data_IF_613303567338
#
_entry.id   IF_613303567338
#
_cell.length_a   1.000
_cell.length_b   1.000
_cell.length_c   1.000
_cell.angle_alpha   90.00
_cell.angle_beta   90.00
_cell.angle_gamma   90.00
#
_symmetry.space_group_name_H-M   'P 1'
#
loop_
_entity.id
_entity.type
_entity.pdbx_description
1 polymer ?
#
# COMPACT_ATOMS: atom_id res chain seq x y z
N UNK A 1 -12.66 -1.76 -21.41
CA UNK A 1 -11.02 -2.18 -20.95
C UNK A 1 -10.08 -1.11 -21.55
N UNK A 2 -9.51 -0.42 -20.45
CA UNK A 2 -8.35 -0.32 -20.80
C UNK A 2 -7.25 -1.07 -20.41
N UNK A 3 -6.34 -0.75 -21.55
CA UNK A 3 -4.79 -0.97 -21.31
C UNK A 3 -3.42 -0.30 -21.75
N UNK A 4 -2.67 -0.48 -20.28
CA UNK A 4 -1.76 0.55 -20.42
C UNK A 4 -0.53 -0.21 -20.33
N UNK A 5 1.00 0.55 -20.84
CA UNK A 5 1.69 -0.13 -20.83
C UNK A 5 2.98 0.45 -20.35
N UNK A 6 2.89 1.13 -19.72
CA UNK A 6 4.09 1.92 -18.83
C UNK A 6 3.28 1.48 -17.02
N UNK A 7 2.82 0.68 -16.92
CA UNK A 7 2.50 1.01 -15.05
C UNK A 7 3.45 0.47 -14.58
N UNK A 8 4.71 -0.32 -14.21
CA UNK A 8 5.96 -0.59 -14.06
C UNK A 8 6.95 1.23 -13.62
N UNK A 9 6.51 2.01 -14.74
CA UNK A 9 7.19 3.56 -14.28
C UNK A 9 6.23 4.39 -14.53
N UNK A 10 4.88 3.73 -13.55
CA UNK A 10 3.78 5.01 -13.58
C UNK A 10 2.80 5.77 -14.49
N UNK A 11 2.22 5.10 -15.31
CA UNK A 11 1.57 5.09 -16.04
C UNK A 11 1.42 6.48 -16.90
N UNK A 12 2.57 7.02 -17.13
CA UNK A 12 2.43 8.69 -17.43
C UNK A 12 2.06 8.21 -18.85
N UNK A 13 2.77 7.28 -20.17
CA UNK A 13 2.41 7.53 -21.53
C UNK A 13 1.22 7.08 -21.62
N UNK A 14 0.75 5.72 -20.91
CA UNK A 14 -0.38 4.68 -21.40
C UNK A 14 -1.62 5.41 -20.46
N UNK A 15 -1.47 5.01 -19.20
CA UNK A 15 -3.12 5.03 -18.23
C UNK A 15 -3.09 6.27 -18.00
N UNK A 16 -2.59 7.14 -18.41
CA UNK A 16 -2.49 8.71 -17.95
C UNK A 16 -3.62 8.84 -19.34
N UNK A 17 -2.63 8.95 -20.16
CA UNK A 17 -3.77 9.32 -21.23
C UNK A 17 -4.77 8.47 -21.78
N UNK A 18 -5.06 7.40 -21.51
CA UNK A 18 -6.51 6.63 -21.51
C UNK A 18 -7.29 7.94 -20.90
N UNK A 19 -6.93 7.83 -19.21
CA UNK A 19 -8.07 8.40 -18.79
C UNK A 19 -8.11 10.04 -18.83
N UNK A 20 -7.20 10.19 -19.40
CA UNK A 20 -7.53 12.22 -20.30
C UNK A 20 -8.64 11.56 -21.03
N UNK A 21 -8.16 10.93 -22.30
CA UNK A 21 -9.26 10.81 -23.48
C UNK A 21 -10.43 9.94 -22.81
N UNK A 22 -10.73 9.54 -21.80
CA UNK A 22 -12.15 9.34 -21.19
C UNK A 22 -12.93 9.98 -20.58
N UNK A 23 -12.45 11.34 -19.78
CA UNK A 23 -12.69 12.27 -19.29
C UNK A 23 -13.06 13.26 -20.13
N UNK A 24 -11.95 13.55 -21.23
CA UNK A 24 -12.58 14.45 -22.17
C UNK A 24 -14.07 13.94 -23.32
N UNK A 25 -14.08 12.39 -23.42
CA UNK A 25 -15.54 12.30 -24.12
C UNK A 25 -16.60 11.97 -22.99
N UNK A 26 -16.60 11.05 -21.99
CA UNK A 26 -17.22 10.74 -21.16
C UNK A 26 -17.87 11.80 -19.66
N UNK A 27 -16.63 12.94 -19.68
CA UNK A 27 -16.33 13.35 -17.71
C UNK A 27 -16.33 12.74 -17.07
N UNK A 28 -16.44 13.38 -15.90
CA UNK A 28 -16.02 12.77 -14.60
C UNK A 28 -17.03 11.62 -13.94
N UNK A 29 -16.57 10.88 -13.36
CA UNK A 29 -17.41 9.81 -12.72
C UNK A 29 -18.49 9.17 -13.86
N UNK A 30 -17.74 8.94 -15.00
CA UNK A 30 -18.82 7.93 -16.07
C UNK A 30 -18.14 6.57 -15.33
N UNK A 31 -17.62 6.03 -14.41
CA UNK A 31 -17.52 4.68 -14.20
C UNK A 31 -18.58 4.56 -12.77
N UNK A 32 -19.32 3.39 -12.64
CA UNK A 32 -19.71 3.04 -11.82
C UNK A 32 -18.25 2.73 -10.85
N UNK A 33 -17.58 1.38 -11.03
CA UNK A 33 -16.79 1.18 -10.56
C UNK A 33 -15.75 0.65 -11.55
N UNK A 34 -14.49 1.14 -11.56
CA UNK A 34 -13.15 0.36 -11.95
C UNK A 34 -12.39 -0.69 -10.81
N UNK A 35 -11.97 -2.32 -11.76
CA UNK A 35 -11.65 -3.04 -11.64
C UNK A 35 -9.80 -3.32 -12.02
N UNK A 36 -9.20 -3.32 -11.09
CA UNK A 36 -7.29 -2.80 -11.47
C UNK A 36 -6.66 -4.13 -10.99
N UNK A 37 -5.28 -4.56 -11.30
CA UNK A 37 -4.72 -5.52 -10.83
C UNK A 37 -4.19 -5.16 -8.67
N UNK A 38 -3.91 -5.91 -8.44
CA UNK A 38 -3.68 -5.93 -6.79
C UNK A 38 -3.20 -7.03 -6.16
N UNK A 39 -3.73 -7.25 -5.28
CA UNK A 39 -3.45 -8.49 -4.23
C UNK A 39 -4.29 -10.00 -5.14
N UNK A 40 -3.93 -11.19 -4.31
CA UNK A 40 -4.15 -12.24 -4.77
C UNK A 40 -4.99 -12.84 -3.81
N UNK A 41 -5.72 -14.09 -4.54
CA UNK A 41 -6.04 -14.79 -3.41
C UNK A 41 -4.65 -16.11 -3.33
N UNK A 42 -4.51 -15.44 -1.57
CA UNK A 42 -3.52 -16.58 -0.80
C UNK A 42 -3.81 -17.12 0.09
N UNK A 43 -3.31 -18.71 -0.39
CA UNK A 43 -3.24 -19.77 1.02
C UNK A 43 -2.19 -19.69 2.21
N UNK A 44 -2.73 -19.87 3.31
CA UNK A 44 -2.53 -19.41 4.70
C UNK A 44 -1.44 -17.96 4.85
N UNK A 45 -2.02 -17.27 4.07
CA UNK A 45 -1.54 -15.52 4.43
C UNK A 45 -1.79 -14.89 5.92
N UNK A 46 -3.24 -15.60 6.21
CA UNK A 46 -3.86 -14.78 7.87
C UNK A 46 -3.58 -16.46 8.62
N UNK A 47 -2.84 -15.91 9.41
CA UNK A 47 -2.86 -16.41 11.01
C UNK A 47 -4.16 -17.19 11.37
N UNK A 48 -3.98 -18.24 11.43
CA UNK A 48 -5.68 -18.40 12.54
C UNK A 48 -6.69 -18.60 11.46
N UNK A 49 -6.59 -18.08 10.22
CA UNK A 49 -7.67 -18.40 9.17
C UNK A 49 -7.86 -19.72 8.30
N UNK A 50 -8.46 -20.31 8.24
CA UNK A 50 -8.95 -21.73 7.42
C UNK A 50 -9.01 -21.36 5.79
N UNK A 51 -8.12 -21.76 5.13
CA UNK A 51 -8.18 -21.71 3.68
C UNK A 51 -7.77 -20.74 2.99
N UNK A 52 -7.60 -20.34 1.49
CA UNK A 52 -7.11 -19.25 1.06
C UNK A 52 -8.16 -17.86 1.47
N UNK A 53 -7.14 -16.97 0.96
CA UNK A 53 -8.13 -15.72 1.39
C UNK A 53 -7.71 -14.87 -0.19
N UNK A 54 -8.75 -14.47 -0.51
CA UNK A 54 -9.08 -13.12 -1.68
C UNK A 54 -9.03 -11.97 -0.78
N UNK A 55 -8.11 -11.62 -1.23
CA UNK A 55 -7.77 -9.92 -0.90
C UNK A 55 -7.91 -8.62 -1.94
N UNK A 56 -9.03 -8.04 -1.74
CA UNK A 56 -9.97 -7.38 -2.45
C UNK A 56 -9.32 -5.88 -1.62
N UNK A 57 -8.54 -5.27 -2.81
CA UNK A 57 -8.00 -3.95 -1.83
C UNK A 57 -8.87 -2.62 -2.72
N UNK A 58 -9.15 -2.03 -1.39
CA UNK A 58 -9.88 -1.20 -1.42
C UNK A 58 -9.65 -0.11 -1.34
N UNK A 59 -8.62 0.04 -0.96
CA UNK A 59 -7.25 1.35 -1.18
C UNK A 59 -5.91 1.27 -1.64
N UNK A 60 -5.38 2.50 -1.85
CA UNK A 60 -4.06 2.22 -1.86
C UNK A 60 -3.33 2.54 -1.01
N UNK A 61 -1.98 2.85 -0.91
CA UNK A 61 -1.23 3.94 0.26
C UNK A 61 -0.59 4.69 -0.90
N UNK A 62 -0.39 6.26 -0.47
CA UNK A 62 -0.08 7.34 -0.96
C UNK A 62 1.93 6.87 -0.54
N UNK A 63 2.18 7.77 -1.23
CA UNK A 63 3.81 7.83 -1.42
C UNK A 63 4.47 9.56 -1.20
N UNK A 64 5.23 9.74 0.35
CA UNK A 64 6.21 10.64 0.58
C UNK A 64 7.77 10.49 0.13
N UNK A 65 8.37 11.11 -0.54
CA UNK A 65 9.88 11.62 -0.42
C UNK A 65 10.52 12.70 -0.03
N UNK A 66 10.89 12.27 1.41
CA UNK A 66 11.43 13.50 2.00
C UNK A 66 12.97 13.52 1.98
N UNK A 67 13.79 14.68 1.39
CA UNK A 67 14.97 14.95 1.84
C UNK A 67 15.42 15.82 2.98
N UNK A 68 16.08 15.15 4.08
CA UNK A 68 17.04 15.95 4.75
C UNK A 68 18.17 16.43 4.58
N UNK A 69 18.72 17.41 4.89
CA UNK A 69 20.04 18.11 5.02
C UNK A 69 20.17 19.07 5.86
N UNK A 70 21.96 18.71 5.94
CA UNK A 70 22.41 19.44 7.33
C UNK A 70 23.83 20.49 6.56
N UNK A 71 23.57 21.66 6.82
CA UNK A 71 24.58 22.33 6.19
C UNK A 71 25.80 22.48 7.35
N UNK A 72 27.02 22.25 7.29
CA UNK A 72 28.24 22.49 8.48
C UNK A 72 29.60 22.85 8.04
N UNK A 73 30.05 23.03 8.26
CA UNK A 73 31.61 23.69 8.11
C UNK A 73 32.39 23.01 8.02
N UNK A 74 32.84 23.03 6.78
CA UNK A 74 34.11 22.05 6.00
C UNK A 74 35.45 21.93 6.78
N UNK A 75 35.79 21.19 6.94
CA UNK A 75 37.11 21.35 7.87
C UNK A 75 38.34 20.08 7.85
N UNK A 76 39.64 20.26 8.39
CA UNK A 76 40.90 19.28 8.60
C UNK A 76 40.04 18.48 9.61
N UNK A 77 40.23 16.78 9.49
CA UNK A 77 39.60 16.23 10.78
C UNK A 77 40.49 16.19 11.94
N UNK A 78 41.79 16.78 12.18
CA UNK A 78 42.16 16.99 13.23
C UNK A 78 41.78 17.86 14.09
N UNK A 79 41.24 18.77 13.78
CA UNK A 79 40.15 20.36 14.37
C UNK A 79 38.77 20.26 13.91
N UNK A 80 38.16 19.14 14.40
CA UNK A 80 36.80 18.57 14.14
C UNK A 80 35.53 19.85 15.24
N UNK A 81 34.91 20.55 14.26
CA UNK A 81 33.64 20.85 15.40
C UNK A 81 33.37 19.70 16.08
N UNK A 82 32.38 20.06 17.47
CA UNK A 82 32.09 18.75 18.32
C UNK A 82 30.56 18.37 17.54
N UNK A 83 30.55 18.98 16.68
CA UNK A 83 28.83 18.09 16.26
C UNK A 83 29.02 18.58 14.67
N UNK A 84 29.63 17.27 13.50
CA UNK A 84 29.68 17.63 12.51
C UNK A 84 27.92 17.49 11.52
N UNK A 85 27.92 18.31 10.44
CA UNK A 85 27.19 17.42 9.55
C UNK A 85 26.28 16.10 9.33
N UNK A 86 27.59 14.94 9.43
CA UNK A 86 27.17 13.82 9.51
C UNK A 86 26.29 13.37 10.78
N UNK A 87 27.06 13.62 11.53
CA UNK A 87 27.00 13.18 13.42
C UNK A 87 25.23 13.76 12.96
N UNK A 88 24.77 15.11 13.29
CA UNK A 88 23.50 15.44 13.52
C UNK A 88 22.48 14.74 12.80
N UNK A 89 22.75 15.03 11.11
CA UNK A 89 21.90 13.74 9.95
C UNK A 89 22.00 12.72 10.58
N UNK A 90 23.05 11.87 11.11
CA UNK A 90 22.72 10.44 11.76
C UNK A 90 21.76 10.14 12.68
N UNK A 91 21.81 11.21 13.99
CA UNK A 91 20.65 11.26 14.95
C UNK A 91 19.47 11.46 14.90
N UNK A 92 19.35 12.48 13.27
CA UNK A 92 18.26 12.46 12.83
C UNK A 92 17.17 11.06 12.20
N UNK A 93 18.03 10.93 11.55
CA UNK A 93 17.56 9.31 10.55
C UNK A 93 17.34 8.45 11.89
N UNK A 94 18.30 8.05 12.55
CA UNK A 94 18.32 7.46 13.82
C UNK A 94 17.44 7.22 14.57
N UNK A 95 16.56 8.60 14.47
CA UNK A 95 15.54 9.13 15.41
C UNK A 95 14.09 8.56 14.88
N UNK A 96 14.23 9.05 13.57
CA UNK A 96 12.83 8.16 12.47
C UNK A 96 12.75 6.60 12.22
N UNK A 97 13.67 6.46 12.66
CA UNK A 97 13.39 4.53 12.08
C UNK A 97 12.80 4.11 13.65
N UNK A 98 13.45 4.69 15.07
CA UNK A 98 13.28 4.50 15.87
C UNK A 98 11.39 4.93 16.38
N UNK A 99 11.47 5.59 15.88
CA UNK A 99 10.03 6.31 16.39
C UNK A 99 9.04 6.22 14.69
N UNK A 100 8.82 5.16 14.81
CA UNK A 100 7.75 5.10 13.42
C UNK A 100 6.60 5.11 13.89
N UNK A 101 5.48 5.53 12.52
CA UNK A 101 4.65 6.55 12.74
C UNK A 101 3.49 5.55 13.47
N UNK A 102 2.43 6.34 14.07
CA UNK A 102 1.55 5.78 14.76
C UNK A 102 0.63 4.66 13.95
N UNK A 103 0.38 3.50 14.60
CA UNK A 103 -0.49 2.35 14.23
C UNK A 103 -1.76 2.45 14.33
N UNK A 104 -2.71 1.93 13.48
CA UNK A 104 -4.62 1.94 13.44
C UNK A 104 -4.84 0.56 12.84
N UNK A 105 -6.03 0.38 13.71
CA UNK A 105 -7.02 -0.81 12.71
C UNK A 105 -7.79 -0.25 11.76
N UNK A 106 -7.97 0.73 12.07
CA UNK A 106 -9.04 1.52 11.07
C UNK A 106 -9.07 1.70 9.93
N UNK A 107 -9.93 1.49 9.37
CA UNK A 107 -10.10 1.39 7.57
C UNK A 107 -10.13 -0.38 7.16
N UNK A 108 -9.18 -0.69 5.79
CA UNK A 108 -9.26 -1.86 5.79
C UNK A 108 -8.54 -2.87 6.18
N UNK A 109 -8.19 -2.35 7.56
CA UNK A 109 -7.46 -3.91 8.15
C UNK A 109 -8.46 -4.11 9.01
N UNK A 110 -9.34 -3.32 9.66
CA UNK A 110 -10.62 -3.68 10.76
C UNK A 110 -11.64 -4.22 10.02
N UNK A 111 -12.56 -4.24 8.71
CA UNK A 111 -12.75 -4.67 7.26
C UNK A 111 -12.38 -5.81 7.29
N UNK A 112 -11.46 -6.13 6.51
CA UNK A 112 -10.65 -7.59 6.55
C UNK A 112 -10.88 -8.35 7.92
N UNK A 113 -10.34 -8.03 8.59
CA UNK A 113 -10.64 -9.10 9.84
C UNK A 113 -12.47 -9.65 10.42
N UNK A 114 -13.09 -8.75 10.23
CA UNK A 114 -14.11 -8.30 10.46
C UNK A 114 -15.09 -9.30 9.36
N UNK A 115 -14.73 -9.25 8.14
CA UNK A 115 -15.19 -10.03 6.91
C UNK A 115 -14.35 -11.58 6.85
N UNK A 116 -13.48 -11.88 7.31
CA UNK A 116 -12.56 -13.56 7.55
C UNK A 116 -13.35 -13.95 8.94
N UNK A 117 -14.07 -13.05 9.80
CA UNK A 117 -14.16 -13.70 10.98
C UNK A 117 -15.01 -14.99 10.90
N UNK A 118 -15.48 -15.42 9.73
CA UNK A 118 -16.55 -17.00 10.02
C UNK A 118 -15.19 -18.24 9.94
N UNK A 119 -14.44 -17.87 9.40
CA UNK A 119 -13.29 -18.84 8.62
C UNK A 119 -12.04 -18.90 10.22
N UNK A 120 -12.12 -17.85 11.07
CA UNK A 120 -11.05 -18.00 12.14
C UNK A 120 -11.20 -19.24 12.85
N UNK A 121 -10.07 -19.82 13.53
CA UNK A 121 -9.88 -20.73 14.34
C UNK A 121 -10.78 -19.92 15.87
N UNK A 122 -11.33 -20.58 17.29
CA UNK A 122 -12.12 -20.60 18.28
C UNK A 122 -11.19 -19.15 18.69
N UNK A 123 -10.19 -19.20 18.85
CA UNK A 123 -9.76 -17.80 19.99
C UNK A 123 -9.21 -16.84 18.91
N UNK A 124 -8.89 -17.04 17.90
CA UNK A 124 -9.06 -16.37 16.95
C UNK A 124 -10.37 -15.04 16.51
N UNK A 125 -11.47 -16.12 16.16
CA UNK A 125 -12.81 -15.91 16.28
C UNK A 125 -13.31 -14.49 17.32
N UNK A 126 -12.93 -15.22 19.10
CA UNK A 126 -13.19 -14.66 20.09
C UNK A 126 -12.46 -12.93 19.72
N UNK A 127 -11.40 -12.77 19.46
CA UNK A 127 -10.53 -12.10 19.43
C UNK A 127 -11.31 -10.94 18.31
N UNK A 128 -11.23 -11.37 17.08
CA UNK A 128 -11.63 -10.42 16.05
C UNK A 128 -13.26 -10.53 16.81
N UNK A 129 -13.60 -11.22 17.32
CA UNK A 129 -15.44 -10.94 17.50
C UNK A 129 -15.26 -9.52 18.37
N UNK A 130 -14.33 -9.28 19.44
CA UNK A 130 -14.23 -8.51 20.29
C UNK A 130 -13.72 -7.67 19.79
N UNK A 131 -12.99 -6.49 19.35
CA UNK A 131 -12.15 -5.75 18.83
C UNK A 131 -11.92 -4.31 19.43
N UNK A 132 -13.14 -4.17 20.43
CA UNK A 132 -13.16 -3.31 21.02
C UNK A 132 -12.44 -3.33 22.23
N UNK A 133 -12.01 -4.61 23.02
CA UNK A 133 -11.25 -4.69 24.06
C UNK A 133 -10.56 -5.44 23.43
N UNK A 134 -9.96 -6.20 22.33
CA UNK A 134 -8.42 -6.59 22.07
C UNK A 134 -7.81 -5.96 21.07
N UNK A 135 -8.94 -4.72 20.26
CA UNK A 135 -8.27 -3.96 19.34
C UNK A 135 -6.89 -3.26 19.27
N UNK A 136 -6.14 -3.02 20.61
CA UNK A 136 -5.08 -2.10 21.28
C UNK A 136 -4.02 -3.25 21.32
N UNK A 137 -4.24 -4.82 22.09
CA UNK A 137 -3.47 -5.85 21.52
C UNK A 137 -2.80 -6.36 20.26
N UNK A 138 -4.36 -6.55 19.60
CA UNK A 138 -4.14 -6.74 17.89
C UNK A 138 -3.08 -5.84 17.10
N UNK A 139 -3.39 -4.45 17.38
CA UNK A 139 -2.68 -3.43 17.19
C UNK A 139 -0.83 -3.40 17.33
N UNK A 140 -0.65 -3.92 18.63
CA UNK A 140 0.44 -4.07 18.57
C UNK A 140 1.03 -5.29 17.92
N UNK A 141 0.29 -6.11 18.25
CA UNK A 141 1.10 -7.57 17.28
C UNK A 141 1.19 -7.47 15.93
N UNK A 142 0.39 -6.84 15.43
CA UNK A 142 0.40 -6.57 13.95
C UNK A 142 1.75 -5.30 13.45
N UNK A 143 1.86 -4.53 14.51
CA UNK A 143 2.56 -3.58 14.48
C UNK A 143 4.26 -3.90 14.27
N UNK A 144 4.32 -4.57 15.79
CA UNK A 144 5.47 -5.45 15.83
C UNK A 144 6.24 -6.04 14.80
N UNK A 145 5.56 -6.40 13.49
CA UNK A 145 5.94 -7.28 12.72
C UNK A 145 6.09 -6.86 10.88
N UNK A 146 7.25 -7.37 10.72
CA UNK A 146 7.59 -5.93 9.79
C UNK A 146 6.71 -6.17 8.74
N UNK A 147 6.09 -7.40 7.97
CA UNK A 147 5.06 -7.45 6.52
C UNK A 147 3.83 -7.21 7.12
N UNK A 148 3.07 -7.51 8.34
CA UNK A 148 1.83 -6.89 8.74
C UNK A 148 1.83 -5.31 9.19
N UNK A 149 3.09 -4.66 9.77
CA UNK A 149 2.55 -3.43 10.21
C UNK A 149 2.41 -2.39 9.21
N UNK A 150 2.82 -3.08 7.30
CA UNK A 150 2.52 -1.87 6.28
C UNK A 150 1.06 -1.92 6.50
N UNK A 151 -0.02 -2.67 6.88
CA UNK A 151 -1.30 -2.80 6.62
C UNK A 151 -1.68 -1.99 7.58
N UNK A 152 -1.16 -1.50 8.72
CA UNK A 152 -1.28 -0.99 10.02
C UNK A 152 -1.22 0.55 10.23
N UNK A 153 -0.25 1.01 9.47
CA UNK A 153 0.72 2.45 9.76
C UNK A 153 1.00 2.70 8.09
N UNK A 154 1.31 4.01 8.29
CA UNK A 154 2.45 4.89 7.50
C UNK A 154 4.20 4.08 7.82
N UNK A 155 3.90 3.40 6.74
CA UNK A 155 6.02 3.09 6.79
C UNK A 155 6.78 3.99 6.40
N UNK A 156 8.26 3.72 7.12
CA UNK A 156 9.21 4.79 6.89
C UNK A 156 10.12 3.92 6.31
N UNK A 157 11.11 4.30 5.62
CA UNK A 157 12.45 3.53 4.96
C UNK A 157 13.46 4.53 4.58
N UNK A 158 15.14 4.62 5.24
CA UNK A 158 15.59 5.26 5.10
C UNK A 158 16.57 4.76 3.12
N UNK A 159 16.05 5.32 2.08
CA UNK A 159 17.06 4.87 1.14
C UNK A 159 18.36 5.30 0.99
N UNK A 160 18.36 6.48 1.17
CA UNK A 160 19.75 7.03 0.82
C UNK A 160 20.19 8.08 1.81
N UNK A 161 21.72 7.66 1.88
CA UNK A 161 22.49 8.74 3.00
C UNK A 161 23.92 9.12 2.26
N UNK A 162 24.11 10.13 2.13
CA UNK A 162 25.34 10.93 1.29
C UNK A 162 25.82 12.18 2.35
N UNK A 163 27.43 11.82 2.69
CA UNK A 163 27.96 12.83 3.04
C UNK A 163 29.76 12.20 2.96
N UNK A 164 30.31 13.83 2.59
CA UNK A 164 31.75 13.58 2.61
C UNK A 164 32.24 13.22 1.14
N UNK A 165 33.65 13.14 0.81
CA UNK A 165 34.34 12.83 -0.04
C UNK A 165 35.66 12.18 0.45
N UNK A 166 36.37 12.59 1.39
CA UNK A 166 37.64 11.66 1.81
C UNK A 166 37.63 11.79 2.97
N UNK A 167 38.86 10.57 3.96
CA UNK A 167 38.74 10.29 5.38
C UNK A 167 39.31 11.54 6.12
N UNK A 168 39.80 12.83 5.66
CA UNK A 168 40.54 13.15 6.42
C UNK A 168 39.83 14.66 6.49
N UNK A 169 38.89 14.68 5.82
CA UNK A 169 38.18 16.37 5.57
C UNK A 169 36.57 16.16 6.42
N UNK A 170 36.30 16.95 7.01
CA UNK A 170 34.40 17.00 7.94
C UNK A 170 33.87 17.54 6.70
N UNK A 171 33.29 17.17 6.28
CA UNK A 171 32.25 17.54 5.01
C UNK A 171 31.20 18.78 5.15
N UNK A 172 31.08 19.75 4.54
CA UNK A 172 30.10 20.63 4.87
C UNK A 172 28.47 20.75 5.11
N UNK A 173 28.87 19.06 4.54
CA UNK A 173 26.88 19.05 4.17
C UNK A 173 27.02 17.67 4.28
N UNK A 174 25.78 17.45 4.63
CA UNK A 174 25.32 15.84 4.36
C UNK A 174 24.14 15.60 4.30
N UNK A 175 22.99 15.05 3.28
CA UNK A 175 21.88 14.67 2.68
C UNK A 175 21.05 13.13 3.41
N UNK A 176 19.96 13.26 3.28
CA UNK A 176 19.48 12.10 3.65
C UNK A 176 18.06 11.56 2.57
N UNK A 177 17.73 10.55 2.15
CA UNK A 177 16.20 10.08 1.38
C UNK A 177 15.65 9.51 2.32
N UNK A 178 14.34 9.93 3.11
CA UNK A 178 13.28 8.93 3.52
C UNK A 178 12.04 9.20 2.83
N UNK A 179 12.08 7.77 2.67
CA UNK A 179 10.44 7.03 2.02
C UNK A 179 10.04 6.78 2.60
N UNK A 180 8.27 7.49 2.40
CA UNK A 180 7.17 6.68 3.34
C UNK A 180 6.13 6.21 2.27
N UNK A 181 5.24 5.01 2.76
CA UNK A 181 4.36 4.46 2.19
C UNK A 181 2.98 4.89 3.29
N UNK A 182 2.33 5.84 2.71
CA UNK A 182 1.58 6.58 3.66
C UNK A 182 0.09 5.91 3.52
N UNK A 183 -0.13 5.83 4.67
CA UNK A 183 -1.32 4.80 5.15
C UNK A 183 -2.89 5.60 5.09
N UNK A 184 -3.67 5.01 4.62
CA UNK A 184 -4.88 6.09 4.15
C UNK A 184 -5.44 6.81 5.25
N UNK A 185 -5.31 6.84 6.72
CA UNK A 185 -5.90 7.70 7.74
C UNK A 185 -5.06 9.18 7.67
N UNK A 186 -3.45 8.96 7.37
CA UNK A 186 -2.87 9.47 7.39
C UNK A 186 -2.73 11.08 6.06
N UNK A 187 -2.78 12.42 6.36
CA UNK A 187 -2.07 13.06 5.02
C UNK A 187 -0.36 13.18 4.39
N UNK A 188 -0.30 13.36 3.73
CA UNK A 188 1.08 13.85 3.14
C UNK A 188 1.88 14.79 4.33
N UNK A 189 1.04 15.77 4.65
CA UNK A 189 1.36 16.93 5.17
C UNK A 189 1.61 16.13 6.75
N UNK A 190 0.70 15.08 7.04
CA UNK A 190 0.81 14.73 8.90
C UNK A 190 2.28 14.31 9.15
N UNK A 191 2.46 13.47 7.64
CA UNK A 191 3.44 12.37 7.68
C UNK A 191 4.70 13.51 7.71
N UNK A 192 5.17 14.70 6.91
CA UNK A 192 6.10 15.62 7.02
C UNK A 192 6.26 16.53 8.18
N UNK A 193 4.97 16.57 8.91
CA UNK A 193 5.00 17.17 10.44
C UNK A 193 5.18 16.41 11.58
N UNK A 194 5.36 14.98 11.49
CA UNK A 194 5.59 14.01 11.96
C UNK A 194 7.18 13.70 12.25
N UNK A 195 7.56 13.47 11.18
CA UNK A 195 9.21 13.31 10.82
C UNK A 195 10.10 14.79 11.40
N UNK A 196 9.08 16.31 10.82
CA UNK A 196 10.11 17.41 11.44
C UNK A 196 10.05 17.04 13.00
N UNK A 197 9.10 16.97 13.48
CA UNK A 197 8.62 16.56 15.11
C UNK A 197 9.39 15.67 15.76
N UNK A 198 10.06 14.57 15.05
CA UNK A 198 10.61 13.26 15.44
C UNK A 198 12.21 14.01 15.73
N UNK A 199 12.38 14.49 14.19
CA UNK A 199 13.42 14.92 14.04
C UNK A 199 14.25 15.83 15.67
N UNK A 200 13.08 17.09 15.89
CA UNK A 200 13.39 18.08 16.32
C UNK A 200 14.52 18.58 16.55
N UNK A 201 15.17 19.03 15.36
CA UNK A 201 16.71 19.76 14.80
C UNK A 201 16.19 21.27 14.36
N UNK A 202 16.30 22.15 14.69
CA UNK A 202 16.29 23.30 13.76
C UNK A 202 17.61 23.34 12.74
N UNK A 203 18.87 22.54 12.95
CA UNK A 203 20.04 22.55 11.67
C UNK A 203 19.08 21.37 10.72
N UNK A 204 18.25 20.42 10.88
CA UNK A 204 17.79 19.81 9.78
C UNK A 204 16.96 20.20 8.79
N UNK A 205 17.09 20.52 7.82
CA UNK A 205 15.56 20.68 7.01
C UNK A 205 15.03 19.65 6.31
N UNK A 206 13.95 19.83 6.45
CA UNK A 206 13.22 18.45 5.91
C UNK A 206 12.23 19.11 4.80
N UNK A 207 12.48 18.49 3.54
CA UNK A 207 12.07 19.12 2.33
C UNK A 207 11.08 17.72 1.49
N UNK A 208 9.93 17.65 0.99
CA UNK A 208 9.39 17.02 -0.11
C UNK A 208 10.18 16.95 -1.11
N UNK A 209 10.39 16.53 -2.00
CA UNK A 209 11.17 15.71 -2.69
C UNK A 209 10.46 15.24 -4.20
N UNK A 210 9.41 14.41 -3.70
CA UNK A 210 8.28 13.82 -4.31
C UNK A 210 7.15 12.61 -3.67
N UNK A 211 5.81 12.91 -4.04
CA UNK A 211 4.50 12.44 -3.43
C UNK A 211 3.52 12.05 -4.82
N UNK A 212 2.69 11.12 -4.32
CA UNK A 212 2.15 10.31 -4.59
C UNK A 212 0.86 10.53 -3.56
N UNK A 213 -0.62 11.64 -3.74
CA UNK A 213 -1.76 11.56 -2.67
C UNK A 213 -2.10 9.34 -2.43
N UNK A 214 -2.95 9.86 -1.36
CA UNK A 214 -3.41 8.24 -0.86
C UNK A 214 -4.55 8.07 -1.59
N UNK A 215 -4.87 7.02 -2.10
CA UNK A 215 -6.15 6.84 -2.55
C UNK A 215 -7.53 7.44 -2.18
N UNK A 216 -8.30 7.46 -2.98
CA UNK A 216 -9.66 7.46 -2.02
C UNK A 216 -10.25 5.26 -1.80
N UNK A 217 -10.82 5.49 -0.41
CA UNK A 217 -11.04 4.16 -0.06
C UNK A 217 -12.48 4.04 -0.49
N UNK A 218 -12.45 2.81 -1.08
CA UNK A 218 -13.96 2.44 -1.79
C UNK A 218 -14.47 1.92 -0.92
N UNK A 219 -15.49 1.33 -0.91
CA UNK A 219 -16.69 0.96 -0.09
C UNK A 219 -16.65 -0.92 -0.38
N UNK A 220 -16.35 -1.21 0.62
CA UNK A 220 -16.70 -2.63 0.75
C UNK A 220 -17.77 -3.50 0.71
N UNK A 221 -19.42 -2.64 1.33
CA UNK A 221 -20.39 -2.45 1.21
C UNK A 221 -21.48 -2.42 -0.49
N UNK A 222 -20.42 -1.73 -1.59
CA UNK A 222 -20.92 -1.46 -2.68
C UNK A 222 -21.49 -2.94 -3.82
N UNK A 223 -22.46 -3.18 -4.32
CA UNK A 223 -22.75 -3.82 -5.20
C UNK A 223 -21.81 -4.36 -6.41
N UNK A 224 -20.80 -3.98 -6.30
CA UNK A 224 -19.72 -3.90 -7.24
C UNK A 224 -18.65 -4.71 -6.27
N UNK A 225 -18.46 -4.32 -5.07
CA UNK A 225 -17.56 -5.21 -4.27
C UNK A 225 -18.04 -6.51 -4.06
N UNK A 226 -19.45 -6.80 -4.14
CA UNK A 226 -20.36 -7.61 -4.40
C UNK A 226 -20.29 -9.10 -5.64
N UNK A 227 -20.04 -8.19 -6.46
CA UNK A 227 -19.79 -9.17 -7.85
C UNK A 227 -18.37 -9.44 -7.71
N UNK A 228 -17.45 -9.11 -7.06
CA UNK A 228 -16.45 -9.58 -6.84
C UNK A 228 -16.10 -10.88 -5.99
N UNK A 229 -17.13 -10.76 -5.07
CA UNK A 229 -16.95 -11.95 -3.98
C UNK A 229 -17.65 -12.72 -4.66
N UNK A 230 -18.95 -12.88 -5.03
CA UNK A 230 -19.73 -13.73 -6.31
C UNK A 230 -18.78 -14.76 -6.99
N UNK A 231 -18.15 -13.83 -7.56
CA UNK A 231 -17.07 -14.59 -9.04
C UNK A 231 -16.32 -14.94 -8.21
N UNK A 232 -15.45 -14.75 -7.41
CA UNK A 232 -14.41 -15.40 -6.05
C UNK A 232 -14.86 -16.67 -5.77
N UNK A 233 -16.22 -16.43 -4.99
CA UNK A 233 -16.84 -17.89 -4.37
C UNK A 233 -17.23 -18.87 -5.46
N UNK A 234 -17.58 -18.46 -6.96
CA UNK A 234 -17.43 -19.35 -8.22
C UNK A 234 -15.98 -20.17 -8.98
N UNK A 235 -15.10 -19.22 -9.02
CA UNK A 235 -13.92 -19.60 -9.27
C UNK A 235 -12.91 -20.22 -8.46
N UNK A 236 -13.40 -19.61 -6.88
CA UNK A 236 -12.18 -20.17 -5.85
C UNK A 236 -13.40 -20.14 -4.76
N UNK A 237 -13.90 -21.60 -4.63
CA UNK A 237 -14.74 -22.08 -4.03
C UNK A 237 -14.68 -22.18 -2.49
N UNK A 238 -13.43 -22.08 -2.40
CA UNK A 238 -12.53 -22.49 -0.71
C UNK A 238 -12.28 -20.89 -0.26
N UNK A 239 -11.97 -20.14 -1.29
CA UNK A 239 -11.41 -18.99 -0.59
C UNK A 239 -12.74 -18.02 0.11
N UNK A 240 -12.02 -17.38 1.24
CA UNK A 240 -12.97 -16.38 1.51
C UNK A 240 -12.54 -15.09 1.23
N UNK A 241 -13.35 -14.07 0.78
CA UNK A 241 -13.29 -12.57 0.22
C UNK A 241 -13.08 -11.69 1.64
N UNK A 242 -12.22 -10.78 1.40
CA UNK A 242 -11.76 -9.71 2.58
C UNK A 242 -11.43 -8.69 1.52
N UNK A 243 -12.27 -7.48 2.45
CA UNK A 243 -11.52 -5.99 1.98
C UNK A 243 -10.62 -5.95 2.42
N UNK A 244 -9.04 -5.41 1.37
CA UNK A 244 -7.49 -5.18 1.96
C UNK A 244 -7.08 -3.89 1.27
N UNK A 245 -5.51 -3.63 1.92
CA UNK A 245 -4.96 -2.43 2.01
C UNK A 245 -4.01 -3.23 0.87
N UNK A 246 -4.06 -1.96 -0.90
CA UNK A 246 -2.75 -2.07 -1.54
C UNK A 246 -1.46 -1.19 -0.86
N UNK A 247 -0.47 -2.27 -0.81
CA UNK A 247 0.69 -1.51 -0.33
C UNK A 247 1.66 -0.80 -1.69
N UNK A 248 1.58 -1.40 -2.33
CA UNK A 248 2.20 -0.43 -3.49
C UNK A 248 1.01 0.26 -4.58
N UNK A 249 1.28 0.88 -5.61
CA UNK A 249 0.57 1.33 -6.69
C UNK A 249 0.32 0.73 -7.62
N UNK A 250 -1.04 1.35 -8.54
CA UNK A 250 -1.31 0.63 -10.12
C UNK A 250 -1.64 1.83 -10.43
N UNK A 251 -1.82 1.71 -11.72
CA UNK A 251 -2.55 2.61 -12.65
C UNK A 251 -4.17 3.17 -12.20
N UNK A 252 -4.55 2.90 -11.64
CA UNK A 252 -6.02 3.12 -11.11
C UNK A 252 -5.95 4.21 -10.54
N UNK A 253 -4.73 5.06 -9.57
CA UNK A 253 -3.90 6.33 -9.80
C UNK A 253 -4.55 7.44 -10.54
N UNK A 254 -5.10 6.99 -11.93
CA UNK A 254 -5.24 8.23 -12.98
C UNK A 254 -6.39 8.38 -12.84
N UNK A 255 -7.28 7.14 -12.88
CA UNK A 255 -8.89 6.78 -12.53
C UNK A 255 -9.66 7.14 -11.71
N UNK A 256 -9.41 8.12 -10.65
CA UNK A 256 -9.78 8.56 -9.40
C UNK A 256 -10.96 9.39 -9.41
N UNK A 257 -10.89 10.27 -10.51
CA UNK A 257 -12.18 10.97 -11.29
C UNK A 257 -12.73 10.47 -11.99
N UNK A 258 -12.51 9.58 -12.26
CA UNK A 258 -12.88 8.62 -13.40
C UNK A 258 -14.54 7.84 -13.03
N UNK A 259 -13.87 6.97 -11.93
CA UNK A 259 -14.71 5.80 -11.51
C UNK A 259 -14.84 6.33 -9.17
N UNK A 260 -16.25 5.83 -9.44
CA UNK A 260 -16.81 5.99 -8.15
C UNK A 260 -16.44 5.05 -6.98
N UNK A 261 -15.79 3.72 -7.21
CA UNK A 261 -15.19 2.90 -6.35
C UNK A 261 -14.04 2.41 -7.33
N UNK A 262 -13.31 1.93 -6.63
CA UNK A 262 -11.91 1.17 -7.25
C UNK A 262 -11.47 0.13 -6.71
N UNK A 263 -11.26 -0.85 -7.29
CA UNK A 263 -11.14 -2.21 -6.47
C UNK A 263 -10.11 -2.96 -7.08
N UNK A 264 -8.96 -3.50 -5.98
CA UNK A 264 -7.89 -3.84 -6.82
C UNK A 264 -7.48 -5.43 -6.37
N UNK A 265 -7.23 -6.59 -7.58
CA UNK A 265 -7.23 -7.82 -7.19
C UNK A 265 -6.58 -8.30 -8.46
N UNK A 266 -6.14 -9.50 -7.97
CA UNK A 266 -5.55 -10.53 -8.82
C UNK A 266 -6.17 -11.69 -8.95
N UNK A 267 -6.34 -11.97 -9.61
CA UNK A 267 -7.49 -13.39 -9.60
C UNK A 267 -6.53 -15.18 -9.90
N UNK A 268 -5.54 -14.94 -8.91
CA UNK A 268 -4.37 -15.69 -8.82
C UNK A 268 -4.35 -16.52 -7.61
N UNK A 269 -4.42 -17.53 -7.25
CA UNK A 269 -4.18 -18.84 -6.44
C UNK A 269 -2.70 -18.66 -6.29
N UNK A 270 -1.95 -18.61 -5.26
CA UNK A 270 -0.64 -18.36 -4.57
C UNK A 270 -0.57 -19.31 -3.25
N UNK A 271 0.51 -19.87 -3.54
CA UNK A 271 0.86 -19.93 -2.04
C UNK A 271 2.03 -18.92 -1.43
N UNK A 272 2.08 -18.64 0.19
CA UNK A 272 2.65 -17.89 0.80
C UNK A 272 3.94 -17.53 0.24
N UNK A 273 5.00 -18.53 0.09
CA UNK A 273 5.83 -18.45 -0.17
C UNK A 273 5.80 -17.87 -1.89
N UNK A 274 5.56 -18.31 -2.41
CA UNK A 274 5.09 -17.79 -3.93
C UNK A 274 5.11 -16.10 -4.29
N UNK A 275 4.78 -15.47 -3.09
CA UNK A 275 4.79 -13.76 -3.11
C UNK A 275 6.22 -13.29 -3.27
N UNK A 276 7.48 -13.63 -2.89
CA UNK A 276 8.53 -13.47 -2.81
C UNK A 276 9.07 -13.45 -4.51
N UNK A 277 8.64 -13.98 -5.47
CA UNK A 277 8.59 -13.89 -6.71
C UNK A 277 8.62 -12.90 -7.56
N UNK A 278 8.20 -11.68 -7.33
CA UNK A 278 6.89 -10.90 -7.85
C UNK A 278 8.61 -9.91 -8.00
N UNK A 279 8.76 -9.50 -9.09
CA UNK A 279 9.89 -8.61 -9.52
C UNK A 279 11.33 -9.30 -9.28
N UNK A 280 11.33 -10.27 -9.13
CA UNK A 280 12.18 -11.22 -8.57
C UNK A 280 12.82 -12.40 -9.12
N UNK A 281 13.97 -13.58 -8.58
CA UNK A 281 14.24 -14.77 -10.17
C UNK A 281 12.97 -15.84 -9.57
N UNK A 282 12.61 -16.39 -11.02
CA UNK A 282 11.54 -17.25 -11.89
C UNK A 282 10.33 -16.70 -11.22
N UNK A 283 10.33 -15.50 -11.76
CA UNK A 283 9.03 -14.81 -11.60
C UNK A 283 8.13 -16.02 -12.99
N UNK A 284 7.11 -16.09 -12.30
CA UNK A 284 5.88 -17.69 -12.62
C UNK A 284 4.73 -17.14 -13.03
N UNK A 285 3.72 -17.84 -13.64
CA UNK A 285 2.39 -18.15 -13.72
C UNK A 285 2.34 -19.62 -14.08
N UNK A 286 1.56 -20.22 -13.43
CA UNK A 286 1.02 -21.62 -13.37
C UNK A 286 -0.15 -21.72 -14.69
N UNK A 287 0.22 -22.63 -15.49
CA UNK A 287 -1.34 -22.50 -17.10
C UNK A 287 -2.49 -22.57 -15.53
N UNK A 288 -2.62 -23.46 -14.94
CA UNK A 288 -3.94 -23.81 -13.98
C UNK A 288 -4.25 -22.30 -13.95
N UNK A 289 -3.15 -21.64 -13.33
CA UNK A 289 -3.62 -20.00 -12.91
C UNK A 289 -3.92 -19.13 -13.48
N UNK A 290 -3.29 -19.04 -14.92
CA UNK A 290 -3.44 -18.87 -15.83
C UNK A 290 -5.06 -18.76 -16.78
N UNK A 291 -5.25 -20.10 -16.76
CA UNK A 291 -6.82 -20.21 -16.98
C UNK A 291 -7.81 -20.19 -16.25
N UNK A 292 -7.64 -19.75 -14.55
CA UNK A 292 -8.15 -19.67 -13.80
C UNK A 292 -8.94 -17.76 -14.20
N UNK A 293 -7.68 -17.20 -14.64
CA UNK A 293 -7.72 -15.84 -14.85
C UNK A 293 -8.60 -14.90 -15.96
N UNK A 294 -8.76 -16.07 -16.73
CA UNK A 294 -9.45 -15.86 -17.81
C UNK A 294 -10.77 -16.47 -17.59
N UNK A 295 -11.13 -17.63 -16.98
CA UNK A 295 -12.24 -17.79 -16.31
C UNK A 295 -12.94 -16.98 -15.65
N UNK A 296 -12.07 -16.27 -14.50
CA UNK A 296 -12.42 -15.39 -13.66
C UNK A 296 -13.08 -14.23 -14.48
N UNK A 297 -12.34 -13.75 -15.22
CA UNK A 297 -12.41 -12.42 -15.90
C UNK A 297 -13.90 -12.82 -17.16
N UNK A 298 -14.24 -13.57 -17.42
CA UNK A 298 -15.13 -13.84 -18.37
C UNK A 298 -16.57 -13.87 -17.33
N UNK A 299 -16.19 -14.72 -16.25
CA UNK A 299 -17.33 -14.90 -15.01
C UNK A 299 -17.54 -13.38 -14.52
N UNK A 300 -16.93 -12.53 -14.63
CA UNK A 300 -16.92 -11.03 -13.68
C UNK A 300 -17.70 -10.54 -15.04
N UNK A 301 -17.26 -10.34 -16.28
CA UNK A 301 -18.34 -9.63 -16.93
C UNK A 301 -19.92 -10.56 -17.23
N UNK A 302 -19.81 -11.70 -17.15
CA UNK A 302 -21.35 -12.45 -16.91
C UNK A 302 -22.26 -11.56 -15.89
N UNK A 303 -21.89 -12.01 -14.58
CA UNK A 303 -21.80 -10.96 -13.79
C UNK A 303 -22.59 -9.87 -13.57
N UNK A 304 -21.84 -9.09 -13.66
CA UNK A 304 -21.80 -7.74 -13.86
C UNK A 304 -23.08 -7.32 -15.09
N UNK A 305 -22.95 -7.78 -16.19
CA UNK A 305 -23.80 -7.41 -17.46
C UNK A 305 -25.43 -7.75 -16.71
N UNK A 306 -25.43 -9.18 -16.17
CA UNK A 306 -26.75 -9.26 -15.56
C UNK A 306 -27.16 -8.43 -14.20
N UNK A 307 -26.71 -7.96 -13.55
CA UNK A 307 -27.17 -7.24 -12.46
C UNK A 307 -27.35 -6.20 -13.20
N UNK A 308 -27.09 -5.31 -14.24
CA UNK A 308 -27.45 -3.91 -15.34
C UNK A 308 -28.34 -4.17 -15.93
N UNK A 309 -28.71 -5.33 -16.39
CA UNK A 309 -30.04 -5.75 -16.94
C UNK A 309 -31.63 -5.27 -16.50
N UNK A 310 -32.31 -4.65 -17.35
CA UNK A 310 -33.73 -4.27 -16.37
C UNK A 310 -34.59 -5.68 -15.60
N UNK A 311 -34.84 -5.78 -14.39
CA UNK A 311 -35.46 -7.02 -13.90
C UNK A 311 -36.62 -6.34 -14.86
N UNK A 312 -37.24 -7.58 -15.90
CA UNK A 312 -38.69 -7.77 -16.01
C UNK A 312 -39.87 -7.81 -15.28
#
# INVERSE_FOLDING_TARGET
>A
MALGHDEEIGGWQGAKHIAEFIHQRLGPRCFEFMWDEGLFVIDRIVPGHRGPVAMICVAEKGSVTLELSVEGTPGHSSAPEFESAVGILANAVSKLERQPLPATLDGPANNMFTALRPGFTFGMKLLVSNLWLFGPLLRRVLAAKHKTSTLVRTTTALTVFQAGSKHNVVPGSAKAIVQHRVHPKDTLDDVQAYDTAVVNDRRVQVKRVGSVPVSPVSSHTHPAFRSLEEVIGLVYPQAAAAPSLFVANSDSRHYWDLARQIYRFNPILLDRDETTRFHGIDERISVRNFAQVVLFCRTFVEVTDKRDAPRN
#
